data_IF_160918106644
#
_entry.id   IF_160918106644
#
_cell.length_a   1.000
_cell.length_b   1.000
_cell.length_c   1.000
_cell.angle_alpha   90.00
_cell.angle_beta   90.00
_cell.angle_gamma   90.00
#
_symmetry.space_group_name_H-M   'P 1'
#
loop_
_entity.id
_entity.type
_entity.pdbx_description
1 polymer ?
#
# COMPACT_ATOMS: atom_id res chain seq x y z
N UNK A 1 -27.58 32.89 18.59
CA UNK A 1 -27.20 32.74 17.87
C UNK A 1 -25.75 31.07 17.71
N UNK A 2 -26.40 30.45 16.63
CA UNK A 2 -25.48 29.24 16.74
C UNK A 2 -23.74 29.82 16.99
N UNK A 3 -23.44 29.38 17.72
CA UNK A 3 -21.58 29.71 17.96
C UNK A 3 -21.28 29.40 16.47
N UNK A 4 -20.45 30.13 16.06
CA UNK A 4 -19.57 30.38 14.45
C UNK A 4 -18.92 29.58 14.70
N UNK A 5 -18.04 29.05 16.06
CA UNK A 5 -17.05 28.52 16.46
C UNK A 5 -17.30 26.70 15.82
N UNK A 6 -19.12 26.67 15.95
CA UNK A 6 -19.71 25.35 16.14
C UNK A 6 -19.94 24.73 14.73
N UNK A 7 -20.50 25.82 14.06
CA UNK A 7 -20.63 25.47 12.62
C UNK A 7 -19.15 25.27 11.96
N UNK A 8 -18.36 26.12 11.88
CA UNK A 8 -17.35 25.61 11.04
C UNK A 8 -16.24 24.39 11.93
N UNK A 9 -16.37 24.05 12.68
CA UNK A 9 -15.84 22.57 13.18
C UNK A 9 -16.43 21.44 12.73
N UNK A 10 -18.32 21.78 12.64
CA UNK A 10 -19.17 20.68 11.44
C UNK A 10 -19.16 20.69 10.28
N UNK A 11 -18.55 21.86 9.83
CA UNK A 11 -18.01 22.13 8.25
C UNK A 11 -16.21 21.15 7.97
N UNK A 12 -15.76 21.48 8.95
CA UNK A 12 -14.33 20.82 8.66
C UNK A 12 -14.44 19.24 8.75
N UNK A 13 -14.08 18.63 7.07
CA UNK A 13 -13.52 17.44 6.52
C UNK A 13 -12.41 17.03 6.24
N UNK A 14 -11.15 18.11 6.51
CA UNK A 14 -10.27 17.63 6.62
C UNK A 14 -9.32 18.03 7.71
N UNK A 15 -8.36 17.35 7.99
CA UNK A 15 -7.83 16.98 9.51
C UNK A 15 -6.24 17.64 9.22
N UNK A 16 -6.19 18.67 10.49
CA UNK A 16 -4.25 19.11 10.30
C UNK A 16 -3.40 18.55 10.80
N UNK A 17 -2.33 18.44 10.72
CA UNK A 17 -1.06 17.99 11.40
C UNK A 17 -1.37 17.81 12.66
N UNK A 18 -1.72 18.81 13.55
CA UNK A 18 -1.60 19.31 15.04
C UNK A 18 -2.97 18.99 15.59
N UNK A 19 -3.80 18.75 14.68
CA UNK A 19 -5.27 17.82 15.01
C UNK A 19 -4.95 16.82 15.88
N UNK A 20 -5.88 16.62 16.87
CA UNK A 20 -5.52 16.19 18.21
C UNK A 20 -7.19 15.43 18.28
N UNK A 21 -7.15 13.96 18.66
CA UNK A 21 -8.36 12.88 18.60
C UNK A 21 -8.13 13.12 20.53
N UNK A 22 -10.14 13.34 21.54
CA UNK A 22 -10.04 13.08 22.30
C UNK A 22 -10.04 11.56 22.70
N UNK A 23 -9.49 11.54 23.73
CA UNK A 23 -9.94 10.36 24.33
C UNK A 23 -10.25 9.85 25.31
N UNK A 24 -11.51 9.51 25.68
CA UNK A 24 -12.18 9.89 26.99
C UNK A 24 -11.76 8.18 27.89
N UNK A 25 -10.78 9.01 28.51
CA UNK A 25 -10.49 7.90 29.66
C UNK A 25 -11.89 7.88 30.85
N UNK A 26 -12.63 7.25 30.82
CA UNK A 26 -13.51 6.92 31.88
C UNK A 26 -12.98 6.60 33.53
N UNK A 27 -11.81 6.74 33.59
CA UNK A 27 -11.19 6.78 35.16
C UNK A 27 -11.17 7.81 35.60
N UNK A 28 -11.07 8.18 36.76
CA UNK A 28 -11.01 9.45 37.34
C UNK A 28 -10.00 10.33 36.94
N UNK A 29 -9.32 10.21 36.29
CA UNK A 29 -8.07 10.62 35.84
C UNK A 29 -7.88 11.75 34.52
N UNK A 30 -7.08 12.72 34.22
CA UNK A 30 -6.92 13.58 33.22
C UNK A 30 -7.56 13.11 31.82
N UNK A 31 -8.52 13.79 30.98
CA UNK A 31 -8.74 13.47 29.63
C UNK A 31 -7.58 13.59 28.62
N UNK A 32 -7.16 11.76 28.46
CA UNK A 32 -5.70 12.03 27.61
C UNK A 32 -6.18 12.47 26.00
N UNK A 33 -5.01 13.25 25.35
CA UNK A 33 -5.11 13.64 24.08
C UNK A 33 -4.24 12.53 23.24
N UNK A 34 -4.55 12.35 22.20
CA UNK A 34 -3.89 11.71 20.84
C UNK A 34 -3.81 12.23 20.06
N UNK A 35 -2.79 12.50 19.22
CA UNK A 35 -2.80 13.34 17.89
C UNK A 35 -3.28 11.89 16.75
N UNK A 36 -4.18 12.49 15.73
CA UNK A 36 -4.57 11.82 14.97
C UNK A 36 -3.78 10.56 14.08
N UNK A 37 -1.98 11.28 14.31
CA UNK A 37 -1.24 10.36 13.69
C UNK A 37 -0.94 8.96 14.63
N UNK A 38 -0.51 9.39 15.48
CA UNK A 38 -0.75 8.55 16.39
C UNK A 38 -2.23 7.52 17.00
N UNK A 39 -3.36 7.92 16.36
CA UNK A 39 -4.36 6.89 16.51
C UNK A 39 -4.73 5.85 15.05
N UNK A 40 -4.07 6.52 14.18
CA UNK A 40 -3.91 5.70 12.78
C UNK A 40 -3.13 5.25 12.78
N UNK A 41 -1.51 5.31 13.77
CA UNK A 41 -0.29 4.54 13.65
C UNK A 41 -0.90 3.30 14.67
N UNK A 42 -1.84 3.15 15.37
CA UNK A 42 -2.51 1.94 16.02
C UNK A 42 -3.72 1.41 15.30
N UNK A 43 -4.06 1.39 14.25
CA UNK A 43 -5.22 0.90 13.41
C UNK A 43 -4.72 1.22 11.39
N UNK A 44 -4.06 0.23 11.46
CA UNK A 44 -3.23 0.07 9.70
C UNK A 44 -4.47 0.45 8.48
N UNK A 45 -4.28 1.64 8.75
CA UNK A 45 -5.18 2.56 7.30
C UNK A 45 -4.91 3.69 6.75
N UNK A 46 -4.22 3.99 5.97
CA UNK A 46 -4.15 5.06 5.22
C UNK A 46 -5.06 5.38 4.14
N UNK A 47 -5.31 6.83 3.62
CA UNK A 47 -6.66 6.85 2.47
C UNK A 47 -5.42 6.62 1.03
N UNK A 48 -4.23 6.71 1.21
CA UNK A 48 -3.80 6.48 0.43
C UNK A 48 -3.54 4.63 -0.32
N UNK A 49 -3.91 3.86 0.94
CA UNK A 49 -3.94 2.28 0.67
C UNK A 49 -4.40 1.81 -0.76
N UNK A 50 -5.01 2.34 -1.34
CA UNK A 50 -5.51 1.97 -2.91
C UNK A 50 -5.09 3.16 -3.98
N UNK A 51 -3.83 2.31 -4.02
CA UNK A 51 -2.99 3.10 -5.56
C UNK A 51 -3.85 2.83 -6.53
N UNK A 52 -4.60 2.83 -7.30
CA UNK A 52 -4.87 2.99 -8.17
C UNK A 52 -4.09 3.52 -9.16
N UNK A 53 -2.87 2.76 -10.10
CA UNK A 53 -2.34 3.27 -11.14
C UNK A 53 -2.29 2.73 -12.29
N UNK A 54 -2.87 3.43 -13.69
CA UNK A 54 -2.86 3.36 -14.92
C UNK A 54 -1.82 3.61 -15.63
N UNK A 55 -1.20 2.26 -16.28
CA UNK A 55 0.08 1.86 -16.74
C UNK A 55 1.18 3.30 -17.33
N UNK A 56 1.96 3.24 -16.95
CA UNK A 56 2.48 4.19 -18.01
C UNK A 56 4.10 3.76 -18.61
N UNK A 57 4.92 4.59 -20.09
CA UNK A 57 5.99 3.77 -19.84
C UNK A 57 7.08 4.21 -18.78
N UNK A 58 6.68 4.82 -17.81
CA UNK A 58 7.85 5.02 -16.88
C UNK A 58 7.92 4.29 -15.25
N UNK A 59 8.99 3.39 -14.63
CA UNK A 59 8.55 2.60 -13.73
C UNK A 59 8.07 3.15 -12.86
N UNK A 60 6.92 2.57 -11.77
CA UNK A 60 5.89 2.85 -11.28
C UNK A 60 6.66 2.53 -9.91
N UNK A 61 6.80 3.34 -8.70
CA UNK A 61 7.04 3.23 -7.08
C UNK A 61 6.02 2.45 -6.57
N UNK A 62 5.92 1.44 -5.89
CA UNK A 62 4.69 1.17 -5.11
C UNK A 62 5.11 1.38 -3.83
N UNK A 63 5.88 2.22 -3.50
CA UNK A 63 6.19 2.57 -1.87
C UNK A 63 5.14 3.41 -1.13
N UNK A 64 4.73 3.58 -0.03
CA UNK A 64 3.90 3.58 0.32
C UNK A 64 2.10 3.13 -0.05
N UNK A 65 2.50 2.43 -0.74
CA UNK A 65 1.24 1.78 -1.41
C UNK A 65 0.47 0.14 -0.95
N UNK A 66 -1.01 0.43 -0.64
CA UNK A 66 -1.35 -1.16 0.35
C UNK A 66 -1.77 -1.92 -1.13
N UNK A 67 -2.29 -1.41 -1.86
CA UNK A 67 -3.18 -2.50 -3.04
C UNK A 67 -2.47 -1.57 -4.49
N UNK A 68 -2.09 -2.30 -5.18
CA UNK A 68 -1.90 -1.34 -6.56
C UNK A 68 -2.52 -2.43 -7.81
N UNK A 69 -3.30 -1.37 -8.28
CA UNK A 69 -4.21 -2.21 -9.48
C UNK A 69 -3.53 -1.71 -10.62
N UNK A 70 -2.97 -2.53 -11.50
CA UNK A 70 -2.64 -2.46 -12.88
C UNK A 70 -3.97 -2.39 -13.73
N UNK A 71 -4.61 -1.43 -14.53
CA UNK A 71 -5.39 -1.36 -15.43
C UNK A 71 -5.14 -1.37 -16.87
N UNK A 72 -3.49 -1.37 -17.18
CA UNK A 72 -3.27 -1.70 -18.32
C UNK A 72 -3.06 -0.87 -19.67
N UNK A 73 -2.37 -1.07 -20.80
CA UNK A 73 -2.72 -0.95 -21.78
C UNK A 73 -2.03 -1.74 -22.80
N UNK A 74 -2.58 -2.33 -24.08
CA UNK A 74 -1.75 -3.33 -24.86
C UNK A 74 -0.81 -3.10 -25.60
N UNK A 75 0.15 -1.95 -25.32
CA UNK A 75 1.29 -1.48 -25.86
C UNK A 75 2.17 -0.99 -25.47
N UNK A 76 2.20 -1.20 -24.26
CA UNK A 76 3.62 -0.83 -23.02
C UNK A 76 3.75 -2.05 -22.07
N UNK A 77 4.97 -1.99 -21.49
CA UNK A 77 5.24 -2.85 -20.43
C UNK A 77 5.46 -1.97 -19.41
N UNK A 78 4.22 -2.67 -18.04
CA UNK A 78 4.28 -2.20 -16.94
C UNK A 78 5.65 -2.64 -15.94
N UNK A 79 6.57 -1.29 -15.42
CA UNK A 79 7.74 -1.91 -14.89
C UNK A 79 7.39 -1.18 -13.08
N UNK A 80 7.17 -2.16 -12.38
CA UNK A 80 7.29 -1.45 -10.55
C UNK A 80 8.27 -1.39 -10.22
N UNK A 81 8.73 -1.14 -9.16
CA UNK A 81 9.94 -1.43 -8.05
C UNK A 81 9.06 -1.19 -6.23
N UNK A 82 9.35 -2.03 -5.70
CA UNK A 82 9.44 -1.63 -4.19
C UNK A 82 10.95 -1.90 -3.32
N UNK A 83 10.96 -0.03 -2.64
CA UNK A 83 12.02 -0.44 -1.83
C UNK A 83 12.66 -1.38 -0.41
N UNK A 84 12.81 -1.34 1.08
CA UNK A 84 12.84 -2.08 1.59
C UNK A 84 11.30 -1.69 2.93
N UNK A 85 10.80 -2.58 3.30
CA UNK A 85 9.66 -1.92 4.09
C UNK A 85 9.90 -1.00 5.19
N UNK A 86 8.88 -0.30 5.39
CA UNK A 86 9.47 0.67 6.84
C UNK A 86 9.16 -0.02 8.06
N UNK A 87 8.48 -0.83 8.25
CA UNK A 87 8.04 -2.26 9.08
C UNK A 87 7.46 -3.01 8.76
N UNK A 88 8.07 -4.18 9.83
CA UNK A 88 7.37 -5.66 9.84
C UNK A 88 6.17 -6.09 9.90
N UNK A 89 5.41 -6.33 8.88
CA UNK A 89 4.12 -6.87 9.15
C UNK A 89 3.84 -6.11 7.65
N UNK A 90 4.51 -4.97 6.62
CA UNK A 90 3.88 -4.02 5.63
C UNK A 90 3.79 -5.09 5.14
N UNK A 91 2.08 -4.96 4.35
CA UNK A 91 1.88 -6.09 2.83
C UNK A 91 1.60 -4.97 2.08
N UNK A 92 1.61 -5.62 0.38
CA UNK A 92 1.26 -5.13 -0.34
C UNK A 92 0.49 -5.80 -1.43
N UNK A 93 -0.15 -5.97 -2.16
CA UNK A 93 -1.05 -6.48 -2.69
C UNK A 93 -1.45 -5.79 -4.34
N UNK A 94 -0.77 -6.91 -5.32
CA UNK A 94 -0.48 -6.23 -6.51
C UNK A 94 -1.85 -6.73 -7.70
N UNK A 95 -2.60 -6.60 -8.22
CA UNK A 95 -3.42 -7.61 -9.37
C UNK A 95 -3.63 -6.57 -10.47
N UNK A 96 -3.44 -6.94 -11.61
CA UNK A 96 -3.95 -7.30 -13.19
C UNK A 96 -5.37 -7.24 -13.36
N UNK A 97 -5.98 -6.18 -13.67
CA UNK A 97 -7.50 -6.18 -13.56
C UNK A 97 -7.81 -5.62 -15.02
N UNK A 98 -7.62 -4.95 -15.91
CA UNK A 98 -8.29 -4.45 -17.02
C UNK A 98 -7.48 -4.98 -18.52
N UNK A 99 -6.43 -4.87 -18.95
CA UNK A 99 -5.67 -5.02 -19.98
C UNK A 99 -4.29 -5.62 -19.69
N UNK A 100 -3.89 -6.87 -20.66
CA UNK A 100 -2.50 -7.39 -19.88
C UNK A 100 -1.30 -6.24 -21.16
N UNK A 101 -0.98 -6.01 -20.12
CA UNK A 101 0.26 -4.84 -20.93
C UNK A 101 1.41 -5.97 -21.68
N UNK A 102 2.29 -5.23 -22.40
CA UNK A 102 3.39 -6.13 -23.28
C UNK A 102 4.46 -7.39 -22.31
N UNK A 103 4.26 -6.95 -20.82
CA UNK A 103 5.01 -7.32 -19.65
C UNK A 103 4.53 -6.26 -18.47
N UNK A 104 4.33 -7.33 -17.49
CA UNK A 104 4.29 -6.09 -16.10
C UNK A 104 5.05 -7.34 -15.26
N UNK A 105 6.09 -6.74 -14.18
CA UNK A 105 6.67 -7.09 -13.73
C UNK A 105 7.47 -6.33 -12.39
N UNK A 106 7.20 -6.79 -11.35
CA UNK A 106 7.80 -5.64 -10.06
C UNK A 106 9.01 -6.60 -9.22
N UNK A 107 9.80 -5.54 -8.95
CA UNK A 107 11.23 -5.62 -8.84
C UNK A 107 11.03 -5.27 -7.27
N UNK A 108 10.74 -5.97 -6.29
CA UNK A 108 11.31 -5.24 -4.96
C UNK A 108 12.84 -5.53 -4.12
N UNK A 109 13.17 -4.79 -3.76
CA UNK A 109 14.56 -4.79 -2.78
C UNK A 109 14.43 -5.93 -1.99
N UNK A 110 15.53 -6.54 -1.80
CA UNK A 110 15.40 -7.60 -0.95
C UNK A 110 14.23 -8.84 -0.72
N UNK A 111 13.96 -9.10 -2.10
CA UNK A 111 12.97 -10.41 -1.79
C UNK A 111 13.60 -11.36 -1.91
N UNK A 112 12.98 -12.01 -1.07
CA UNK A 112 13.10 -13.52 -0.79
C UNK A 112 12.08 -14.24 -1.51
N UNK A 113 12.01 -14.91 -2.19
CA UNK A 113 11.23 -16.01 -3.56
C UNK A 113 10.90 -17.14 -2.72
N UNK A 114 10.24 -17.92 -3.25
CA UNK A 114 9.60 -19.51 -3.00
C UNK A 114 10.88 -20.15 -3.48
N UNK A 115 11.78 -19.94 -4.06
CA UNK A 115 13.41 -20.89 -4.34
C UNK A 115 14.47 -20.30 -3.10
N UNK A 116 14.45 -19.75 -2.89
CA UNK A 116 15.61 -19.74 -1.57
C UNK A 116 16.60 -18.20 -2.19
N UNK A 117 15.94 -17.51 -3.06
CA UNK A 117 16.50 -16.46 -3.52
C UNK A 117 16.97 -15.98 -5.00
N UNK A 118 16.75 -17.07 -6.36
CA UNK A 118 17.29 -17.03 -6.96
C UNK A 118 16.65 -15.90 -8.35
N UNK A 119 15.00 -15.50 -8.00
CA UNK A 119 14.56 -14.42 -8.35
C UNK A 119 14.47 -13.45 -7.84
N UNK A 120 14.29 -12.12 -8.83
CA UNK A 120 14.59 -10.56 -8.15
C UNK A 120 13.05 -10.22 -8.56
N UNK A 121 12.42 -10.63 -9.47
CA UNK A 121 10.69 -10.13 -10.16
C UNK A 121 10.02 -11.22 -9.56
N UNK A 122 8.82 -10.47 -9.62
CA UNK A 122 7.13 -10.85 -9.85
C UNK A 122 6.80 -10.49 -10.92
N UNK A 123 6.14 -11.61 -11.66
CA UNK A 123 5.90 -11.72 -13.16
C UNK A 123 3.75 -11.50 -12.81
N UNK A 124 3.15 -10.69 -13.19
CA UNK A 124 1.88 -10.81 -13.30
C UNK A 124 1.03 -10.85 -14.97
N UNK A 125 0.87 -11.81 -15.37
CA UNK A 125 0.54 -12.21 -16.87
C UNK A 125 -0.43 -11.72 -17.46
N UNK A 126 -1.71 -12.05 -16.59
CA UNK A 126 -2.99 -12.18 -17.14
C UNK A 126 -3.60 -11.47 -16.37
N UNK A 127 -5.16 -10.85 -16.68
CA UNK A 127 -5.70 -10.49 -15.95
C UNK A 127 -6.26 -10.90 -14.90
N UNK A 128 -6.18 -10.99 -13.15
CA UNK A 128 -6.94 -11.64 -12.54
C UNK A 128 -5.51 -12.65 -11.78
N UNK A 129 -4.92 -12.28 -12.38
CA UNK A 129 -3.40 -12.96 -11.54
C UNK A 129 -3.14 -11.34 -10.43
N UNK A 130 -2.85 -12.19 -9.77
CA UNK A 130 -1.95 -11.06 -8.43
C UNK A 130 -0.95 -11.83 -7.62
N UNK A 131 -0.37 -11.16 -6.55
CA UNK A 131 0.78 -11.30 -5.69
C UNK A 131 0.68 -10.34 -4.66
N UNK A 132 0.12 -11.12 -3.69
CA UNK A 132 0.53 -10.57 -2.05
C UNK A 132 2.00 -10.86 -1.82
N UNK A 133 2.46 -9.30 -1.15
CA UNK A 133 3.72 -9.73 -0.21
C UNK A 133 3.79 -8.49 0.95
N UNK A 134 4.23 -9.41 1.83
CA UNK A 134 4.94 -9.34 3.28
C UNK A 134 6.11 -8.99 3.49
N UNK A 135 6.59 -7.85 3.91
CA UNK A 135 7.61 -7.50 4.42
C UNK A 135 7.89 -7.85 6.14
N UNK A 136 9.27 -8.51 5.92
CA UNK A 136 9.31 -9.97 7.28
C UNK A 136 10.01 -9.20 8.34
N UNK A 137 10.62 -7.42 7.49
CA UNK A 137 11.75 -6.86 9.06
C UNK A 137 13.14 -6.56 7.83
N UNK A 138 13.43 -7.90 7.04
CA UNK A 138 14.67 -8.09 5.97
C UNK A 138 14.46 -8.35 4.60
N UNK A 139 13.25 -9.09 4.67
CA UNK A 139 13.17 -9.34 2.96
C UNK A 139 11.68 -9.46 2.91
N UNK A 140 11.38 -9.01 1.78
CA UNK A 140 10.42 -9.07 1.06
C UNK A 140 9.55 -10.67 0.54
N UNK A 141 8.60 -11.13 1.24
CA UNK A 141 8.15 -12.47 0.63
C UNK A 141 6.57 -12.53 -0.09
N UNK A 142 6.42 -13.28 -0.91
CA UNK A 142 5.28 -13.69 -1.52
C UNK A 142 4.36 -14.52 -0.53
N UNK A 143 3.02 -13.95 0.05
CA UNK A 143 2.32 -14.55 0.52
C UNK A 143 1.00 -15.75 0.06
N UNK A 144 0.59 -15.35 -1.20
CA UNK A 144 -0.44 -15.11 -2.50
C UNK A 144 -0.24 -14.99 -3.07
N UNK A 145 -0.32 -16.05 -4.54
CA UNK A 145 0.15 -15.96 -5.86
C UNK A 145 -1.08 -16.80 -6.56
N UNK A 146 -2.07 -16.53 -7.43
CA UNK A 146 -2.58 -17.12 -8.57
C UNK A 146 -2.50 -16.52 -9.43
N UNK A 147 -2.26 -17.31 -10.70
CA UNK A 147 -2.49 -17.52 -11.94
C UNK A 147 -0.82 -16.78 -12.52
N UNK A 148 -0.01 -16.66 -11.57
CA UNK A 148 1.38 -16.25 -11.86
C UNK A 148 2.31 -17.20 -11.84
N UNK A 149 3.90 -17.18 -12.38
CA UNK A 149 4.86 -17.76 -12.30
C UNK A 149 6.25 -16.72 -11.93
N UNK A 150 6.74 -17.47 -10.31
CA UNK A 150 7.96 -16.46 -9.86
C UNK A 150 9.07 -17.09 -11.09
N UNK A 151 9.75 -16.20 -12.17
CA UNK A 151 10.20 -16.92 -12.92
C UNK A 151 11.93 -16.36 -12.82
N UNK A 152 12.81 -17.22 -12.87
CA UNK A 152 14.31 -17.06 -12.89
C UNK A 152 14.62 -15.76 -14.13
N UNK A 153 15.49 -15.24 -14.24
CA UNK A 153 16.54 -14.88 -15.57
C UNK A 153 17.60 -16.07 -15.33
#
# INVERSE_FOLDING_TARGET
MADKRISDLNALTTTATDDAILVSDTSASETKKITIENFFNTIPMSSTAVGSVTVSTSTQALDGKRLFLCTGTSSAACVATMTAGDFTGQTITIALIATVPTSFKVTPANFLDHTGGSNTKISIPSVGSNATLVWTGAKWIVTSLIGNAVTST
#
